data_IF_217074882803
#
_entry.id   IF_217074882803
#
_cell.length_a   1.000
_cell.length_b   1.000
_cell.length_c   1.000
_cell.angle_alpha   90.00
_cell.angle_beta   90.00
_cell.angle_gamma   90.00
#
_symmetry.space_group_name_H-M   'P 1'
#
loop_
_entity.id
_entity.type
_entity.pdbx_description
1 polymer ?
#
# COMPACT_ATOMS: atom_id res chain seq x y z
N UNK A 1 -24.72 -21.79 8.26
CA UNK A 1 -23.47 -20.80 8.29
C UNK A 1 -22.98 -20.29 6.54
N UNK A 2 -23.69 -18.92 6.34
CA UNK A 2 -23.20 -18.67 5.51
C UNK A 2 -22.16 -17.72 5.37
N UNK A 3 -21.16 -18.33 4.49
CA UNK A 3 -19.56 -17.85 4.42
C UNK A 3 -19.76 -16.55 3.69
N UNK A 4 -19.10 -15.19 4.58
CA UNK A 4 -19.56 -14.15 4.96
C UNK A 4 -18.05 -13.50 3.96
N UNK A 5 -17.74 -14.29 3.07
CA UNK A 5 -16.38 -13.97 2.35
C UNK A 5 -17.18 -14.17 0.49
N UNK A 6 -18.32 -14.40 0.40
CA UNK A 6 -18.54 -14.01 -1.01
C UNK A 6 -18.38 -12.73 -2.04
N UNK A 7 -18.47 -11.57 -1.24
CA UNK A 7 -18.37 -10.58 -1.68
C UNK A 7 -17.24 -9.22 -1.67
N UNK A 8 -16.26 -9.67 -2.07
CA UNK A 8 -14.63 -8.59 -2.45
C UNK A 8 -15.24 -7.08 -2.11
N UNK A 9 -14.80 -6.40 -1.65
CA UNK A 9 -14.65 -4.55 -1.74
C UNK A 9 -14.29 -4.43 -2.86
N UNK A 10 -15.26 -3.60 -3.62
CA UNK A 10 -15.05 -3.11 -5.14
C UNK A 10 -13.74 -1.63 -4.86
N UNK A 11 -13.65 -1.40 -3.96
CA UNK A 11 -12.39 -0.22 -3.35
C UNK A 11 -12.26 -0.53 -2.18
N UNK A 12 -11.00 -0.61 -1.96
CA UNK A 12 -10.15 -0.58 -0.71
C UNK A 12 -9.19 0.04 -0.74
N UNK A 13 -9.45 0.87 0.64
CA UNK A 13 -8.18 2.39 1.07
C UNK A 13 -6.98 1.68 1.99
N UNK A 14 -6.08 1.46 1.12
CA UNK A 14 -4.65 1.51 1.56
C UNK A 14 -3.78 2.50 2.04
N UNK A 15 -2.71 2.42 2.59
CA UNK A 15 -1.75 3.59 3.40
C UNK A 15 -0.69 3.07 2.99
N UNK A 16 -0.13 3.58 2.06
CA UNK A 16 1.32 3.63 1.35
C UNK A 16 2.21 4.63 2.39
N UNK A 17 3.15 3.78 2.81
CA UNK A 17 4.14 5.39 3.73
C UNK A 17 5.59 5.31 2.90
N UNK A 18 6.10 6.39 3.11
CA UNK A 18 6.78 6.77 2.07
C UNK A 18 7.84 8.06 2.87
N UNK A 19 8.65 8.50 2.67
CA UNK A 19 9.11 9.99 2.97
C UNK A 19 8.31 10.97 2.56
N UNK A 20 7.89 12.08 2.92
CA UNK A 20 7.61 13.19 3.19
C UNK A 20 7.65 13.81 1.15
N UNK A 21 9.08 13.80 1.22
CA UNK A 21 9.23 13.89 -0.27
C UNK A 21 8.45 13.49 -1.40
N UNK A 22 9.43 12.00 -1.49
CA UNK A 22 8.32 11.40 -2.34
C UNK A 22 6.92 11.27 -2.28
N UNK A 23 6.46 11.71 -1.04
CA UNK A 23 4.62 11.49 -1.09
C UNK A 23 4.40 12.97 -1.84
N UNK A 24 4.60 13.88 -1.39
CA UNK A 24 4.52 15.08 -2.58
C UNK A 24 4.73 15.22 -4.07
N UNK A 25 5.80 14.45 -4.49
CA UNK A 25 6.21 14.21 -5.96
C UNK A 25 5.20 13.32 -6.31
N UNK A 26 5.05 12.42 -5.86
CA UNK A 26 3.58 11.35 -6.75
C UNK A 26 2.51 11.66 -6.16
N UNK A 27 1.74 12.66 -5.36
CA UNK A 27 0.48 13.48 -5.55
C UNK A 27 0.76 14.40 -6.62
N UNK A 28 1.50 15.28 -6.93
CA UNK A 28 2.08 16.13 -7.87
C UNK A 28 2.09 15.76 -9.36
N UNK A 29 2.34 14.24 -9.17
CA UNK A 29 2.29 13.52 -10.93
C UNK A 29 3.76 13.75 -10.94
N UNK A 30 4.89 14.21 -10.46
CA UNK A 30 5.82 14.41 -10.54
C UNK A 30 6.87 13.01 -10.71
N UNK A 31 6.00 11.85 -10.34
CA UNK A 31 6.56 10.75 -10.52
C UNK A 31 5.65 9.44 -9.66
N UNK A 32 6.31 8.47 -9.96
CA UNK A 32 5.27 7.39 -9.52
C UNK A 32 5.31 6.25 -8.48
N UNK A 33 5.06 5.77 -7.71
CA UNK A 33 5.38 4.70 -6.57
C UNK A 33 6.43 3.64 -7.56
N UNK A 34 7.42 3.55 -6.97
CA UNK A 34 8.46 2.30 -7.21
C UNK A 34 7.86 0.86 -6.64
N UNK A 35 7.52 0.14 -7.52
CA UNK A 35 7.72 -1.44 -7.43
C UNK A 35 8.55 -2.12 -6.74
N UNK A 36 8.69 -2.50 -5.27
CA UNK A 36 10.03 -3.18 -4.56
C UNK A 36 10.27 -4.73 -5.22
N UNK A 37 11.61 -4.81 -5.86
CA UNK A 37 11.89 -5.95 -6.99
C UNK A 37 12.70 -6.48 -5.48
N UNK A 38 12.92 -6.90 -4.39
CA UNK A 38 13.81 -7.33 -3.54
C UNK A 38 13.55 -8.59 -3.92
N UNK A 39 14.35 -9.76 -3.57
CA UNK A 39 14.49 -11.34 -3.49
C UNK A 39 13.74 -11.54 -2.09
N UNK A 40 13.85 -10.66 -1.02
CA UNK A 40 13.83 -10.98 0.23
C UNK A 40 12.42 -10.30 1.20
N UNK A 41 11.50 -9.71 0.13
CA UNK A 41 10.06 -9.45 0.58
C UNK A 41 9.48 -10.17 0.41
N UNK A 42 9.08 -10.46 2.18
CA UNK A 42 8.03 -11.72 2.34
C UNK A 42 6.50 -11.53 1.70
N UNK A 43 6.12 -10.32 0.61
CA UNK A 43 5.05 -10.30 0.03
C UNK A 43 5.18 -10.72 -1.58
N UNK A 44 6.58 -10.91 -1.99
CA UNK A 44 6.79 -10.80 -3.22
C UNK A 44 6.58 -9.35 -3.95
N UNK A 45 7.50 -9.29 -5.70
CA UNK A 45 7.64 -7.73 -5.76
C UNK A 45 6.04 -7.32 -6.09
N UNK A 46 6.66 -5.92 -5.25
CA UNK A 46 5.23 -4.67 -5.53
C UNK A 46 4.94 -3.64 -4.25
N UNK A 47 3.44 -3.31 -4.70
CA UNK A 47 3.90 -1.75 -4.14
C UNK A 47 2.79 -2.03 -2.95
N UNK A 48 3.29 -2.11 -1.94
CA UNK A 48 2.56 -2.38 -0.38
C UNK A 48 2.05 -1.12 -0.11
N UNK A 49 0.52 -1.44 0.91
CA UNK A 49 0.00 -0.73 1.36
C UNK A 49 -0.42 -1.52 2.49
N UNK A 50 -0.96 -0.94 3.97
CA UNK A 50 -1.56 -0.94 5.00
C UNK A 50 -2.81 -0.76 5.07
N UNK A 51 -3.98 -2.00 5.18
CA UNK A 51 -5.33 -1.90 5.44
C UNK A 51 -5.24 -1.97 6.35
N UNK A 52 -6.29 -0.81 6.64
CA UNK A 52 -6.92 -0.35 8.30
C UNK A 52 -5.05 0.21 9.13
N UNK A 53 -5.40 1.03 9.87
CA UNK A 53 -4.60 1.32 10.79
C UNK A 53 -3.36 2.20 10.53
N UNK A 54 -3.67 3.43 10.17
CA UNK A 54 -2.27 4.35 9.18
C UNK A 54 -1.56 4.60 10.48
N UNK A 55 -1.71 4.89 11.78
CA UNK A 55 -0.88 4.17 13.04
C UNK A 55 0.48 3.52 12.49
N UNK A 56 0.41 2.61 12.09
CA UNK A 56 1.11 1.05 11.89
C UNK A 56 1.98 1.50 10.65
N UNK A 57 0.76 2.02 9.32
CA UNK A 57 1.71 2.11 8.21
C UNK A 57 2.96 3.28 8.23
N UNK A 58 2.14 4.23 9.35
CA UNK A 58 3.85 5.45 9.35
C UNK A 58 5.24 4.81 10.17
N UNK A 59 5.01 3.78 10.55
CA UNK A 59 6.11 3.09 10.98
C UNK A 59 6.63 2.01 9.98
N UNK A 60 6.67 1.99 8.93
CA UNK A 60 6.96 1.07 8.14
C UNK A 60 7.87 2.31 6.44
#
# INVERSE_FOLDING_TARGET
MIYKYSTLPSVVLGFHSCDKETGLKVINGEEHLKPSTNDYDWLGHGIYFWEQNPKRALQY
#
